data_IF_122005296024
#
_entry.id   IF_122005296024
#
_cell.length_a   1.000
_cell.length_b   1.000
_cell.length_c   1.000
_cell.angle_alpha   90.00
_cell.angle_beta   90.00
_cell.angle_gamma   90.00
#
_symmetry.space_group_name_H-M   'P 1'
#
loop_
_entity.id
_entity.type
_entity.pdbx_description
1 polymer ?
#
# COMPACT_ATOMS: atom_id res chain seq x y z
N UNK A 1 -4.65 3.73 -20.16
CA UNK A 1 -2.88 2.67 -19.49
C UNK A 1 -2.25 3.69 -18.70
N UNK A 2 -0.93 3.40 -18.40
CA UNK A 2 -0.24 4.11 -17.80
C UNK A 2 0.45 5.12 -18.66
N UNK A 3 1.12 5.04 -19.73
CA UNK A 3 1.32 5.77 -21.07
C UNK A 3 0.40 7.22 -20.89
N UNK A 4 -0.85 6.62 -20.97
CA UNK A 4 -1.97 7.92 -21.56
C UNK A 4 -1.77 8.43 -19.83
N UNK A 5 -1.70 8.27 -19.07
CA UNK A 5 -1.97 9.08 -17.69
C UNK A 5 -0.68 9.87 -17.95
N UNK A 6 0.33 9.80 -18.26
CA UNK A 6 1.84 10.27 -18.08
C UNK A 6 1.35 11.86 -18.77
N UNK A 7 0.87 11.34 -19.57
CA UNK A 7 0.81 12.92 -21.16
C UNK A 7 -0.31 13.93 -19.82
N UNK A 8 -1.18 13.43 -19.06
CA UNK A 8 -1.44 14.84 -17.84
C UNK A 8 -0.53 15.75 -17.37
N UNK A 9 0.60 15.40 -17.12
CA UNK A 9 1.93 15.98 -16.42
C UNK A 9 2.25 16.93 -17.23
N UNK A 10 2.15 16.97 -18.53
CA UNK A 10 2.24 17.60 -19.10
C UNK A 10 3.67 17.75 -20.16
N UNK A 11 4.19 18.54 -20.45
CA UNK A 11 6.01 18.80 -20.96
C UNK A 11 6.73 18.03 -20.45
N UNK A 12 6.99 17.09 -20.40
CA UNK A 12 9.09 16.80 -19.22
C UNK A 12 10.03 17.94 -19.79
N UNK A 13 10.24 18.78 -20.98
CA UNK A 13 11.42 19.53 -21.33
C UNK A 13 10.80 20.77 -20.20
N UNK A 14 9.53 21.11 -20.25
CA UNK A 14 9.16 22.37 -19.34
C UNK A 14 9.54 21.67 -17.91
N UNK A 15 9.31 20.68 -17.29
CA UNK A 15 9.14 20.54 -15.91
C UNK A 15 8.01 19.67 -16.07
N UNK A 16 7.06 19.71 -16.72
CA UNK A 16 5.66 18.98 -16.70
C UNK A 16 4.81 20.39 -15.99
N UNK A 17 3.58 21.10 -17.44
CA UNK A 17 2.82 22.51 -17.09
C UNK A 17 1.67 22.46 -17.37
N UNK A 18 1.22 20.75 -16.93
CA UNK A 18 -0.36 20.28 -16.56
C UNK A 18 -0.66 20.37 -14.96
N UNK A 19 -0.61 18.91 -14.78
CA UNK A 19 -0.57 18.62 -13.31
C UNK A 19 0.12 18.45 -12.65
N UNK A 20 0.01 18.73 -11.16
CA UNK A 20 1.27 18.33 -10.51
C UNK A 20 1.34 16.46 -10.11
N UNK A 21 0.23 16.34 -9.90
CA UNK A 21 -0.47 15.11 -9.33
C UNK A 21 -1.40 14.12 -10.28
N UNK A 22 -1.12 13.16 -10.74
CA UNK A 22 -1.84 12.23 -11.29
C UNK A 22 -2.18 10.95 -10.43
N UNK A 23 -3.39 10.34 -10.30
CA UNK A 23 -3.63 9.06 -9.57
C UNK A 23 -3.33 7.90 -10.39
N UNK A 24 -2.33 6.97 -9.93
CA UNK A 24 -1.82 5.86 -10.17
C UNK A 24 -2.71 4.22 -10.55
N UNK A 25 -3.61 4.78 -11.43
CA UNK A 25 -4.81 3.73 -11.30
C UNK A 25 -4.55 2.14 -12.25
N UNK A 26 -3.75 2.53 -12.95
CA UNK A 26 -2.50 0.92 -13.53
C UNK A 26 -2.28 0.46 -12.48
N UNK A 27 -1.61 0.39 -11.58
CA UNK A 27 -0.86 -0.08 -10.37
C UNK A 27 -2.37 -0.79 -9.43
N UNK A 28 -2.95 0.29 -9.16
CA UNK A 28 -4.66 -0.87 -7.95
C UNK A 28 -4.91 -2.13 -8.05
N UNK A 29 -4.93 -2.14 -9.08
CA UNK A 29 -5.50 -3.58 -9.78
C UNK A 29 -4.74 -4.45 -9.85
N UNK A 30 -3.64 -4.45 -10.20
CA UNK A 30 -2.78 -5.09 -10.19
C UNK A 30 -1.99 -5.64 -8.41
N UNK A 31 -2.30 -4.75 -7.54
CA UNK A 31 -1.94 -4.92 -6.16
C UNK A 31 -3.08 -6.22 -5.54
N UNK A 32 -4.50 -5.74 -5.79
CA UNK A 32 -5.08 -6.70 -5.68
C UNK A 32 -4.89 -8.02 -6.32
N UNK A 33 -4.64 -8.43 -8.02
CA UNK A 33 -4.27 -9.44 -8.54
C UNK A 33 -3.19 -10.25 -8.18
N UNK A 34 -1.98 -9.30 -7.73
CA UNK A 34 -0.65 -10.35 -7.65
C UNK A 34 -0.55 -10.71 -5.75
N UNK A 35 -1.34 -10.37 -5.03
CA UNK A 35 -1.90 -10.88 -3.80
C UNK A 35 -2.57 -12.15 -3.89
N UNK A 36 -3.52 -12.60 -4.92
CA UNK A 36 -4.82 -13.15 -5.20
C UNK A 36 -3.88 -14.51 -5.96
N UNK A 37 -3.13 -13.80 -6.85
CA UNK A 37 -2.36 -15.09 -7.48
C UNK A 37 -1.18 -15.37 -6.85
N UNK A 38 -0.74 -14.69 -5.82
CA UNK A 38 0.33 -15.15 -4.80
C UNK A 38 1.79 -14.72 -5.77
N UNK A 39 2.06 -14.03 -6.37
CA UNK A 39 2.78 -13.71 -7.64
C UNK A 39 3.08 -12.26 -7.84
N UNK A 40 4.29 -11.55 -7.80
CA UNK A 40 4.75 -10.11 -7.86
C UNK A 40 4.64 -9.66 -8.88
N UNK A 41 4.24 -11.10 -10.12
CA UNK A 41 4.50 -10.29 -11.59
C UNK A 41 3.53 -9.00 -12.45
N UNK A 42 2.44 -9.13 -11.92
CA UNK A 42 1.15 -7.96 -12.14
C UNK A 42 2.02 -6.67 -11.71
N UNK A 43 2.56 -6.36 -10.53
CA UNK A 43 2.93 -5.07 -10.04
C UNK A 43 4.36 -4.68 -10.51
N UNK A 44 5.36 -5.89 -10.82
CA UNK A 44 6.25 -5.67 -11.66
C UNK A 44 6.20 -4.70 -12.62
N UNK A 45 5.51 -5.74 -13.52
CA UNK A 45 5.07 -5.54 -15.28
C UNK A 45 4.66 -3.94 -14.72
N UNK A 46 3.23 -3.63 -14.42
CA UNK A 46 3.77 -2.26 -14.06
C UNK A 46 4.00 -1.53 -13.90
N UNK A 47 5.07 -1.65 -12.73
CA UNK A 47 5.84 -0.68 -12.87
C UNK A 47 6.37 -0.52 -13.53
N UNK A 48 7.29 -1.72 -14.28
CA UNK A 48 8.36 -1.09 -15.06
C UNK A 48 8.27 -0.88 -16.80
N UNK A 49 6.72 -0.67 -17.55
CA UNK A 49 5.99 -0.07 -17.79
C UNK A 49 5.67 1.02 -17.73
N UNK A 50 5.61 1.65 -16.08
CA UNK A 50 4.95 3.17 -15.96
C UNK A 50 6.26 3.87 -16.45
N UNK A 51 5.89 4.62 -17.49
CA UNK A 51 6.97 5.79 -17.95
C UNK A 51 7.13 7.13 -16.96
N UNK A 52 8.77 7.02 -17.12
CA UNK A 52 9.16 8.83 -16.20
C UNK A 52 8.50 9.58 -16.07
N UNK A 53 8.31 10.42 -15.29
CA UNK A 53 7.27 11.63 -14.66
C UNK A 53 8.13 12.87 -14.69
N UNK A 54 7.68 13.94 -14.91
CA UNK A 54 8.19 15.29 -14.72
C UNK A 54 8.95 15.54 -13.35
N UNK A 55 10.10 16.20 -13.22
CA UNK A 55 10.64 15.98 -11.81
C UNK A 55 9.64 16.57 -10.86
N UNK A 56 8.97 17.87 -11.21
CA UNK A 56 8.20 18.33 -9.79
C UNK A 56 6.90 17.29 -9.89
N UNK A 57 6.81 16.32 -11.12
CA UNK A 57 5.26 15.60 -10.80
C UNK A 57 5.39 14.65 -9.79
N UNK A 58 3.85 13.92 -9.23
CA UNK A 58 4.22 12.89 -8.31
C UNK A 58 2.61 12.40 -8.73
N UNK A 59 3.16 11.00 -8.22
CA UNK A 59 1.87 9.86 -8.12
C UNK A 59 1.51 9.67 -7.39
N UNK A 60 -0.18 9.63 -7.61
CA UNK A 60 -1.13 9.64 -6.07
C UNK A 60 -1.67 7.96 -6.41
N UNK A 61 -1.08 7.76 -5.06
CA UNK A 61 -1.16 5.72 -5.12
C UNK A 61 -2.59 6.05 -3.68
N UNK A 62 -3.33 4.35 -4.41
CA UNK A 62 -4.51 4.60 -3.61
C UNK A 62 -4.52 3.40 -4.01
N UNK A 63 -5.70 2.19 -2.39
CA UNK A 63 -5.79 1.03 -2.75
C UNK A 63 -7.50 1.05 -3.08
N UNK A 64 -8.52 2.10 -2.49
CA UNK A 64 -9.57 2.11 -2.48
C UNK A 64 -10.10 3.67 -2.77
N UNK A 65 -11.19 4.43 -3.20
CA UNK A 65 -11.70 5.74 -2.87
C UNK A 65 -13.17 5.43 -2.46
N UNK A 66 -13.92 6.72 -3.41
CA UNK A 66 -15.24 7.00 -3.03
C UNK A 66 -15.94 6.15 -4.44
N UNK A 67 -15.74 5.66 -5.52
CA UNK A 67 -16.11 4.92 -6.16
C UNK A 67 -15.85 3.25 -6.13
N UNK A 68 -16.63 3.08 -7.42
CA UNK A 68 -15.93 1.63 -7.61
C UNK A 68 -14.69 1.21 -7.90
N UNK A 69 -14.34 0.15 -7.19
CA UNK A 69 -12.63 -0.09 -7.93
C UNK A 69 -13.03 -0.82 -9.45
N UNK A 70 -12.29 0.53 -10.31
CA UNK A 70 -12.33 0.86 -11.43
C UNK A 70 -11.32 -0.58 -11.68
N UNK A 71 -12.20 -1.14 -13.11
CA UNK A 71 -11.55 -2.30 -13.95
C UNK A 71 -10.98 -1.53 -15.71
N UNK A 72 -11.64 -0.28 -15.64
CA UNK A 72 -11.40 0.07 -17.07
C UNK A 72 -10.47 -0.23 -17.57
N UNK A 73 -9.28 0.55 -17.40
CA UNK A 73 -7.52 0.30 -17.16
C UNK A 73 -7.21 -1.17 -17.43
N UNK A 74 -7.79 -2.22 -17.20
CA UNK A 74 -6.72 -3.96 -17.57
C UNK A 74 -7.97 -4.73 -18.24
N UNK A 75 -6.82 -5.31 -18.81
CA UNK A 75 -7.60 -6.53 -20.53
C UNK A 75 -8.67 -7.25 -19.93
N UNK A 76 -9.51 -7.75 -20.63
CA UNK A 76 -10.75 -8.39 -20.23
C UNK A 76 -10.71 -9.71 -19.72
N UNK A 77 -9.58 -10.47 -20.01
CA UNK A 77 -9.10 -11.54 -19.05
C UNK A 77 -8.55 -11.25 -17.62
N UNK A 78 -8.04 -9.79 -17.29
CA UNK A 78 -7.47 -9.61 -15.98
C UNK A 78 -9.01 -9.15 -15.48
N UNK A 79 -10.10 -8.42 -16.48
CA UNK A 79 -11.49 -7.87 -15.67
C UNK A 79 -12.47 -9.22 -15.31
N UNK A 80 -12.33 -10.61 -15.93
CA UNK A 80 -12.94 -11.33 -15.77
C UNK A 80 -12.32 -12.61 -14.46
N UNK A 81 -11.15 -12.24 -14.42
CA UNK A 81 -10.27 -12.79 -13.27
C UNK A 81 -10.78 -11.73 -12.16
N UNK A 82 -10.56 -10.65 -12.11
CA UNK A 82 -10.95 -9.52 -10.42
C UNK A 82 -12.05 -9.81 -10.22
N UNK A 83 -13.19 -10.10 -11.43
CA UNK A 83 -14.49 -10.31 -10.89
C UNK A 83 -15.02 -11.55 -10.20
N UNK A 84 -14.21 -12.76 -10.79
CA UNK A 84 -14.23 -14.29 -10.39
C UNK A 84 -13.73 -14.11 -8.83
N UNK A 85 -13.08 -13.21 -8.39
CA UNK A 85 -11.82 -13.37 -6.95
C UNK A 85 -12.89 -12.44 -6.32
N UNK A 86 -13.10 -10.95 -6.46
CA UNK A 86 -13.46 -10.03 -5.61
C UNK A 86 -14.65 -10.23 -5.61
N UNK A 87 -15.71 -10.04 -6.89
CA UNK A 87 -17.15 -9.70 -6.93
C UNK A 87 -18.16 -11.47 -6.90
N UNK A 88 -18.14 -11.80 -5.93
CA UNK A 88 -18.61 -13.27 -5.64
C UNK A 88 -20.02 -13.20 -5.73
N UNK A 89 -20.93 -12.42 -5.46
CA UNK A 89 -22.22 -11.44 -5.73
C UNK A 89 -22.20 -10.49 -7.15
N UNK A 90 -23.37 -10.62 -7.48
CA UNK A 90 -23.67 -9.48 -9.23
C UNK A 90 -23.93 -8.22 -8.51
N UNK A 91 -24.17 -8.48 -7.38
CA UNK A 91 -24.46 -6.83 -6.73
C UNK A 91 -23.29 -5.90 -6.75
N UNK A 92 -22.40 -7.22 -6.14
CA UNK A 92 -20.53 -5.89 -5.96
C UNK A 92 -19.98 -5.62 -6.79
N UNK A 93 -20.91 -5.83 -8.46
CA UNK A 93 -20.32 -4.77 -9.32
C UNK A 93 -21.35 -3.91 -9.77
N UNK A 94 -20.29 -2.46 -10.59
CA UNK A 94 -21.54 -1.30 -10.53
C UNK A 94 -20.57 -1.53 -11.51
N UNK A 95 -21.27 -0.61 -12.79
CA UNK A 95 -20.38 -0.10 -14.34
C UNK A 95 -19.11 -1.21 -14.08
N UNK A 96 -17.84 -1.02 -15.14
CA UNK A 96 -17.04 -1.81 -14.77
C UNK A 96 -15.71 -1.87 -14.03
N UNK A 97 -16.31 -2.33 -12.85
CA UNK A 97 -15.72 -2.55 -11.70
C UNK A 97 -16.76 -2.84 -9.93
N UNK A 98 -15.98 -2.86 -9.24
CA UNK A 98 -16.50 -3.19 -8.22
C UNK A 98 -16.61 -2.53 -6.80
N UNK A 99 -17.89 -2.03 -6.38
CA UNK A 99 -18.50 -1.30 -5.25
C UNK A 99 -18.12 -1.46 -3.89
N UNK A 100 -17.07 -1.80 -3.57
CA UNK A 100 -16.49 -2.63 -2.18
C UNK A 100 -15.56 -2.19 -1.25
N UNK A 101 -15.65 -1.79 -0.29
CA UNK A 101 -14.27 -1.60 0.58
C UNK A 101 -13.30 -2.33 0.75
N UNK A 102 -12.26 -1.73 0.96
CA UNK A 102 -10.93 -2.36 1.29
C UNK A 102 -11.07 -3.67 2.18
N UNK A 103 -11.38 -3.72 3.40
CA UNK A 103 -11.31 -4.69 4.20
C UNK A 103 -12.41 -5.71 3.86
N UNK A 104 -13.58 -5.77 3.01
CA UNK A 104 -14.58 -6.16 2.57
C UNK A 104 -14.38 -6.99 1.42
N UNK A 105 -13.09 -6.56 0.79
CA UNK A 105 -12.34 -6.76 -0.72
C UNK A 105 -11.57 -7.87 -0.45
N UNK A 106 -10.84 -7.58 1.14
CA UNK A 106 -10.19 -8.95 1.60
C UNK A 106 -10.62 -10.02 2.91
N UNK A 107 -12.06 -9.73 2.53
CA UNK A 107 -12.57 -10.87 3.54
C UNK A 107 -12.33 -10.63 5.01
N UNK A 108 -11.85 -9.51 5.24
CA UNK A 108 -11.69 -8.75 6.78
C UNK A 108 -10.53 -9.80 7.41
N UNK A 109 -9.42 -10.23 6.04
CA UNK A 109 -7.69 -10.48 6.55
C UNK A 109 -6.84 -9.07 7.13
N UNK A 110 -6.79 -9.60 8.18
CA UNK A 110 -6.05 -8.54 9.17
C UNK A 110 -4.47 -8.20 8.20
N UNK A 111 -3.85 -9.41 8.49
CA UNK A 111 -2.63 -9.51 7.52
C UNK A 111 -2.52 -9.29 6.18
N UNK A 112 -3.95 -9.62 5.37
CA UNK A 112 -3.78 -8.49 3.52
C UNK A 112 -4.44 -6.88 4.23
N UNK A 113 -4.76 -6.50 4.93
CA UNK A 113 -5.38 -5.17 5.53
C UNK A 113 -3.55 -4.45 5.54
N UNK A 114 -3.01 -5.32 6.58
CA UNK A 114 -1.62 -4.62 6.81
C UNK A 114 -0.61 -4.56 5.75
N UNK A 115 -0.45 -5.84 4.93
CA UNK A 115 0.16 -6.12 3.86
C UNK A 115 -0.47 -4.90 2.48
N UNK A 116 -1.73 -4.89 2.31
CA UNK A 116 -1.95 -3.70 1.23
C UNK A 116 -1.57 -2.12 1.85
N UNK A 117 -1.56 -2.22 3.05
CA UNK A 117 -1.42 -0.77 3.09
C UNK A 117 0.45 -0.64 3.88
N UNK A 118 0.77 -1.00 3.88
CA UNK A 118 2.52 -1.25 3.39
C UNK A 118 2.77 -1.00 2.37
N UNK A 119 2.03 -1.95 1.27
CA UNK A 119 2.61 -1.71 -0.39
C UNK A 119 2.17 -0.47 -0.68
N UNK A 120 0.97 0.36 -0.30
CA UNK A 120 0.50 1.85 -0.40
C UNK A 120 1.63 2.73 -0.09
N UNK A 121 2.06 2.55 1.38
CA UNK A 121 3.13 3.42 1.88
C UNK A 121 4.57 3.01 1.45
N UNK A 122 4.91 2.31 0.98
CA UNK A 122 5.73 2.03 0.15
C UNK A 122 6.24 1.86 -1.28
N UNK A 123 5.46 2.06 -2.05
CA UNK A 123 5.06 2.08 -3.52
C UNK A 123 5.62 3.35 -3.40
N UNK A 124 5.96 3.91 -4.55
CA UNK A 124 6.70 5.27 -5.42
C UNK A 124 5.43 6.13 -5.38
N UNK A 125 5.02 7.07 -4.67
CA UNK A 125 4.46 8.03 -4.80
C UNK A 125 3.41 9.14 -3.36
N UNK A 126 2.50 9.63 -3.44
CA UNK A 126 2.01 9.90 -1.97
C UNK A 126 0.51 9.68 -2.05
N UNK A 127 0.45 8.71 -0.77
CA UNK A 127 -0.52 7.57 -0.61
C UNK A 127 -1.80 8.18 -0.08
N UNK A 128 -3.10 8.38 -0.64
CA UNK A 128 -4.28 8.73 -0.32
C UNK A 128 -4.77 7.33 0.87
N UNK A 129 -5.14 7.73 1.63
CA UNK A 129 -6.27 6.49 2.34
C UNK A 129 -7.69 6.61 2.42
N UNK A 130 -8.61 6.28 2.56
CA UNK A 130 -10.04 6.43 1.92
C UNK A 130 -10.53 6.12 3.34
N UNK A 131 -11.55 7.15 3.89
CA UNK A 131 -12.10 7.43 4.97
C UNK A 131 -12.65 6.16 5.58
N UNK A 132 -12.21 5.38 6.80
CA UNK A 132 -12.56 4.66 7.44
C UNK A 132 -12.04 3.48 7.15
N UNK A 133 -11.14 2.68 6.09
CA UNK A 133 -10.16 2.42 6.02
C UNK A 133 -9.15 1.82 7.26
N UNK A 134 -8.72 2.86 7.72
CA UNK A 134 -7.77 3.16 8.71
C UNK A 134 -8.45 2.47 10.37
N UNK A 135 -9.62 1.81 10.19
CA UNK A 135 -10.74 1.00 11.13
C UNK A 135 -10.81 0.04 10.70
N UNK A 136 -11.09 -0.19 9.22
CA UNK A 136 -11.98 -1.66 8.17
C UNK A 136 -12.94 -1.09 8.17
N UNK A 137 -13.62 -0.04 7.87
CA UNK A 137 -15.11 -0.25 7.71
C UNK A 137 -15.36 -1.06 6.41
N UNK A 138 -17.13 -1.40 6.91
CA UNK A 138 -17.34 -2.36 6.10
C UNK A 138 -17.84 -1.54 4.90
N UNK A 139 -18.84 -2.23 3.67
CA UNK A 139 -19.72 -1.34 3.18
C UNK A 139 -21.32 -2.33 3.25
N UNK A 140 -21.94 -1.33 2.45
CA UNK A 140 -23.86 -2.00 2.22
C UNK A 140 -23.63 -1.86 1.01
N UNK A 141 -23.77 -3.06 0.29
CA UNK A 141 -24.04 -3.49 -1.18
C UNK A 141 -25.58 -3.14 -1.82
N UNK A 142 -25.80 -3.19 -0.60
CA UNK A 142 -27.78 -2.69 -0.86
C UNK A 142 -28.52 -1.32 -1.07
N UNK A 143 -27.33 -0.33 -1.09
CA UNK A 143 -27.48 1.06 -1.87
C UNK A 143 -27.56 0.86 -2.95
N UNK A 144 -27.92 1.98 -3.45
CA UNK A 144 -27.89 2.49 -5.00
C UNK A 144 -26.29 2.60 -5.34
N UNK A 145 -25.93 2.65 -6.00
CA UNK A 145 -25.15 3.01 -7.28
C UNK A 145 -23.61 2.99 -6.86
N UNK A 146 -23.15 3.82 -6.01
CA UNK A 146 -21.14 3.94 -5.22
C UNK A 146 -21.76 4.40 -3.81
N UNK A 147 -22.89 4.36 -3.42
CA UNK A 147 -22.96 4.75 -1.86
C UNK A 147 -22.51 3.43 -1.12
N UNK A 148 -22.62 2.40 -1.60
CA UNK A 148 -22.15 1.25 -0.79
C UNK A 148 -20.79 1.51 -0.04
N UNK A 149 -20.17 2.35 -0.63
CA UNK A 149 -18.76 2.79 0.33
C UNK A 149 -18.88 3.95 0.96
N UNK A 150 -19.96 4.96 1.25
CA UNK A 150 -19.79 5.83 1.66
C UNK A 150 -20.89 6.41 2.75
N UNK A 151 -20.73 4.89 3.09
CA UNK A 151 -21.78 4.80 4.72
C UNK A 151 -20.93 6.39 5.41
N UNK A 152 -21.83 6.87 6.50
CA UNK A 152 -21.14 7.78 7.59
C UNK A 152 -19.99 7.37 8.76
N UNK A 153 -19.26 7.76 8.78
CA UNK A 153 -17.76 7.43 9.75
C UNK A 153 -18.25 6.84 11.29
N UNK A 154 -17.86 6.44 11.75
CA UNK A 154 -18.09 5.15 12.75
C UNK A 154 -16.90 5.19 13.58
N UNK A 155 -17.46 6.75 14.35
CA UNK A 155 -16.77 7.00 15.70
C UNK A 155 -16.55 6.71 17.03
N UNK A 156 -18.00 5.98 17.51
CA UNK A 156 -18.53 5.56 18.70
C UNK A 156 -19.45 4.36 18.32
N UNK A 157 -19.83 3.44 19.70
CA UNK A 157 -20.72 2.63 19.68
C UNK A 157 -22.13 3.00 19.86
N UNK A 158 -22.09 4.51 20.06
CA UNK A 158 -23.07 4.67 20.47
C UNK A 158 -24.22 5.39 18.96
N UNK A 159 -25.59 6.22 18.96
CA UNK A 159 -26.42 6.05 18.11
C UNK A 159 -25.91 6.60 17.00
N UNK A 160 -26.28 6.19 15.86
CA UNK A 160 -26.12 6.75 14.24
C UNK A 160 -24.06 6.72 14.80
N UNK A 161 -23.56 5.63 14.93
CA UNK A 161 -22.07 5.39 15.23
C UNK A 161 -21.31 6.89 15.73
N UNK A 162 -21.65 7.54 16.59
CA UNK A 162 -21.87 8.90 16.85
C UNK A 162 -21.26 10.09 15.78
N UNK A 163 -21.66 9.59 14.62
CA UNK A 163 -21.83 10.87 13.49
C UNK A 163 -22.76 11.70 13.47
N UNK A 164 -23.94 11.83 14.32
CA UNK A 164 -25.03 12.36 14.13
C UNK A 164 -26.26 11.95 15.47
N UNK A 165 -26.62 13.09 15.80
CA UNK A 165 -28.02 13.38 16.90
C UNK A 165 -29.36 13.07 16.59
N UNK A 166 -29.74 13.17 15.10
CA UNK A 166 -30.11 13.32 14.82
C UNK A 166 -31.43 11.94 14.62
N UNK A 167 -32.66 11.78 14.27
CA UNK A 167 -33.09 10.69 14.22
C UNK A 167 -32.59 9.76 13.23
N UNK A 168 -32.51 8.38 13.66
CA UNK A 168 -31.42 7.46 12.28
C UNK A 168 -31.77 7.51 10.38
N UNK A 169 -33.97 7.50 10.69
CA UNK A 169 -34.14 7.47 9.68
C UNK A 169 -33.47 9.06 8.32
N UNK A 170 -33.03 10.53 9.17
CA UNK A 170 -32.83 10.85 8.58
C UNK A 170 -31.41 11.69 8.16
N UNK A 171 -30.69 10.37 8.93
CA UNK A 171 -29.04 10.36 8.03
C UNK A 171 -29.44 10.15 6.46
N UNK A 172 -28.17 11.09 5.87
CA UNK A 172 -28.08 10.77 4.20
C UNK A 172 -28.17 9.33 3.75
N UNK A 173 -27.50 8.17 4.70
CA UNK A 173 -27.35 7.30 4.91
C UNK A 173 -27.19 6.43 5.82
N UNK A 174 -27.65 4.91 5.84
CA UNK A 174 -27.34 4.30 7.26
C UNK A 174 -26.31 4.09 7.34
N UNK A 175 -25.88 4.12 8.84
CA UNK A 175 -24.72 3.03 9.18
C UNK A 175 -24.83 2.02 8.55
N UNK A 176 -23.51 1.47 8.78
CA UNK A 176 -23.36 -0.10 9.07
C UNK A 176 -23.75 -1.20 10.41
N UNK A 177 -24.39 -1.76 10.01
CA UNK A 177 -25.26 -2.67 10.91
C UNK A 177 -25.06 -4.08 11.18
N UNK A 178 -24.44 -4.76 10.29
CA UNK A 178 -23.50 -6.21 9.74
C UNK A 178 -23.26 -6.47 11.02
N UNK A 179 -23.02 -7.95 11.56
CA UNK A 179 -22.10 -8.20 12.52
C UNK A 179 -20.86 -8.21 12.59
N UNK A 180 -19.89 -8.66 11.58
CA UNK A 180 -18.74 -8.28 10.98
C UNK A 180 -18.21 -6.65 11.02
N UNK A 181 -19.15 -6.13 10.55
CA UNK A 181 -18.19 -4.50 10.40
C UNK A 181 -19.45 -3.25 11.17
N UNK A 182 -20.42 -3.77 11.82
CA UNK A 182 -21.41 -2.83 12.10
C UNK A 182 -20.54 -2.05 13.61
N UNK A 183 -20.66 -0.59 13.57
CA UNK A 183 -20.29 0.65 14.23
C UNK A 183 -20.19 -0.32 15.60
N UNK A 184 -20.81 -0.79 16.10
CA UNK A 184 -20.59 -1.30 17.84
C UNK A 184 -19.33 -1.90 17.49
N UNK A 185 -19.13 -3.00 16.96
CA UNK A 185 -17.82 -3.84 16.86
C UNK A 185 -16.44 -2.83 16.30
N UNK A 186 -16.89 -1.53 14.85
CA UNK A 186 -15.62 -1.51 14.11
C UNK A 186 -16.18 0.13 14.51
N UNK A 187 -15.15 0.74 15.26
CA UNK A 187 -15.48 2.29 15.94
C UNK A 187 -14.01 3.01 16.19
N UNK A 188 -13.93 4.42 16.07
CA UNK A 188 -12.91 4.50 16.37
C UNK A 188 -12.55 4.89 17.95
N UNK A 189 -13.30 5.03 18.80
CA UNK A 189 -13.52 4.95 20.23
C UNK A 189 -12.92 3.70 20.51
N UNK A 190 -13.19 2.47 20.07
CA UNK A 190 -12.72 1.16 20.63
C UNK A 190 -11.27 0.97 20.58
N UNK A 191 -11.09 1.44 18.98
CA UNK A 191 -9.80 1.03 18.15
C UNK A 191 -8.84 2.13 18.85
N UNK A 192 -8.72 2.63 19.45
CA UNK A 192 -8.42 4.47 20.23
C UNK A 192 -7.99 3.53 21.57
N UNK A 193 -9.09 3.03 21.92
CA UNK A 193 -8.21 2.62 23.29
C UNK A 193 -7.64 1.01 23.20
N UNK A 194 -7.43 0.43 22.10
CA UNK A 194 -6.65 -0.67 22.12
C UNK A 194 -5.60 -0.73 21.10
N UNK A 195 -4.40 -0.65 21.68
CA UNK A 195 -3.29 -0.42 21.36
C UNK A 195 -2.40 -1.79 19.88
N UNK A 196 -3.74 -2.62 20.36
CA UNK A 196 -3.13 -3.92 19.37
C UNK A 196 -4.52 -3.07 17.77
N UNK A 197 -5.16 -2.33 17.86
CA UNK A 197 -6.32 -1.98 16.97
C UNK A 197 -5.77 -1.81 14.91
N UNK A 198 -6.20 -1.66 14.20
CA UNK A 198 -6.23 -1.15 13.01
C UNK A 198 -5.35 0.09 13.09
N UNK A 199 -6.30 1.38 13.74
CA UNK A 199 -5.94 2.38 14.21
C UNK A 199 -4.74 2.86 14.35
N UNK A 200 -4.44 2.37 15.24
CA UNK A 200 -3.03 2.28 15.97
C UNK A 200 -1.75 2.01 15.20
N UNK A 201 -2.05 0.60 14.45
CA UNK A 201 -1.13 0.15 13.64
C UNK A 201 -1.06 1.50 12.09
N UNK A 202 -2.02 1.69 11.75
CA UNK A 202 -1.61 2.38 10.45
C UNK A 202 -1.39 3.99 11.06
N UNK A 203 -1.61 4.27 12.60
CA UNK A 203 -0.80 5.86 12.63
C UNK A 203 0.45 5.22 12.39
N UNK A 204 1.09 4.09 13.13
CA UNK A 204 2.52 4.09 13.15
C UNK A 204 3.05 4.14 12.36
N UNK A 205 2.36 3.39 11.22
CA UNK A 205 2.96 3.18 10.09
C UNK A 205 3.01 3.90 8.93
N UNK A 206 2.08 5.41 9.46
CA UNK A 206 2.02 6.66 8.63
C UNK A 206 3.62 7.71 9.39
N UNK A 207 3.25 7.10 10.51
CA UNK A 207 4.71 7.67 11.40
C UNK A 207 5.90 7.07 11.07
N UNK A 208 6.07 6.16 11.09
CA UNK A 208 7.46 5.28 10.41
C UNK A 208 7.46 6.34 9.02
N UNK A 209 6.65 6.07 7.77
CA UNK A 209 6.84 6.79 6.73
C UNK A 209 6.99 8.21 6.86
N UNK A 210 6.60 8.79 7.69
CA UNK A 210 6.77 10.59 7.40
C UNK A 210 8.45 10.52 7.97
N UNK A 211 8.97 10.10 9.37
CA UNK A 211 10.60 9.99 9.58
C UNK A 211 11.61 9.33 8.80
N UNK A 212 11.20 8.88 7.36
CA UNK A 212 11.74 8.41 6.06
C UNK A 212 10.94 9.08 4.38
N UNK A 213 11.80 10.04 4.03
CA UNK A 213 11.34 10.63 3.18
C UNK A 213 11.51 9.94 2.02
N UNK A 214 12.31 9.21 2.26
CA UNK A 214 12.63 7.91 0.71
C UNK A 214 11.61 7.21 -0.01
N UNK A 215 10.06 7.19 1.45
CA UNK A 215 9.06 6.62 0.60
C UNK A 215 8.20 7.88 -0.27
N UNK A 216 8.38 9.03 -0.45
CA UNK A 216 7.69 9.68 -0.92
C UNK A 216 8.07 10.10 -2.25
N UNK A 217 9.55 9.98 -1.79
CA UNK A 217 10.51 10.95 -3.25
C UNK A 217 11.91 9.92 -3.59
N UNK A 218 12.25 9.01 -3.28
CA UNK A 218 13.00 8.39 -3.57
C UNK A 218 12.58 7.42 -4.55
N UNK A 219 13.97 6.63 -5.32
CA UNK A 219 13.93 6.07 -6.82
C UNK A 219 13.18 4.53 -6.24
N UNK A 220 12.65 3.93 -7.05
CA UNK A 220 12.43 2.96 -6.96
C UNK A 220 13.44 1.60 -8.06
N UNK A 221 13.85 0.66 -7.11
CA UNK A 221 14.90 -0.53 -7.55
C UNK A 221 14.18 -1.65 -7.24
N UNK A 222 13.75 -2.55 -8.09
CA UNK A 222 12.86 -3.72 -7.60
C UNK A 222 14.36 -4.80 -7.41
N UNK A 223 13.95 -5.52 -6.60
CA UNK A 223 14.88 -6.11 -6.29
C UNK A 223 15.39 -7.74 -7.12
N UNK A 224 15.80 -8.69 -7.53
CA UNK A 224 15.81 -10.45 -7.98
C UNK A 224 15.39 -11.11 -6.83
N UNK A 225 14.13 -11.33 -6.59
CA UNK A 225 13.78 -12.29 -5.62
C UNK A 225 14.08 -13.69 -5.96
N UNK A 226 14.65 -14.61 -5.59
CA UNK A 226 14.49 -15.87 -5.85
C UNK A 226 12.89 -16.84 -6.04
N UNK A 227 11.97 -16.10 -5.27
CA UNK A 227 10.81 -16.70 -5.08
C UNK A 227 9.35 -15.48 -5.45
N UNK A 228 9.33 -15.91 -6.27
CA UNK A 228 7.68 -14.97 -7.54
C UNK A 228 7.02 -15.08 -6.71
N UNK A 229 6.47 -15.42 -5.16
CA UNK A 229 5.56 -15.24 -4.36
C UNK A 229 5.96 -13.87 -3.22
N UNK A 230 7.49 -13.61 -3.49
CA UNK A 230 7.66 -12.39 -2.33
C UNK A 230 8.15 -11.42 -3.33
N UNK A 231 7.79 -10.28 -3.22
CA UNK A 231 7.99 -8.65 -4.04
C UNK A 231 8.84 -7.68 -3.08
N UNK A 232 10.40 -7.57 -3.21
CA UNK A 232 11.19 -7.19 -2.88
C UNK A 232 11.78 -5.81 -3.53
N UNK A 233 12.34 -4.83 -3.14
CA UNK A 233 12.32 -3.32 -3.88
C UNK A 233 13.22 -2.69 -2.70
N UNK A 234 13.95 -1.62 -3.38
CA UNK A 234 14.73 -0.76 -2.42
C UNK A 234 14.09 0.48 -2.65
N UNK A 235 14.29 1.53 -1.91
CA UNK A 235 13.93 3.00 -2.03
C UNK A 235 14.87 3.68 -2.22
N UNK A 236 15.58 3.96 -2.87
CA UNK A 236 16.71 5.33 -2.51
C UNK A 236 16.58 6.77 -3.17
N UNK A 237 17.34 7.51 -1.78
CA UNK A 237 17.53 9.07 -2.09
C UNK A 237 18.90 9.14 -2.08
N UNK A 238 19.94 10.02 -3.13
CA UNK A 238 21.29 9.92 -3.01
C UNK A 238 20.79 11.47 -2.56
N UNK A 239 22.12 11.84 -1.63
CA UNK A 239 22.59 13.27 -1.26
C UNK A 239 21.32 13.79 -0.51
N UNK A 240 20.70 13.95 0.24
CA UNK A 240 19.86 14.72 1.07
C UNK A 240 20.13 15.41 2.18
N UNK A 241 19.32 16.20 2.54
CA UNK A 241 19.68 16.87 4.03
C UNK A 241 20.45 15.60 5.16
N UNK A 242 21.68 16.58 5.60
CA UNK A 242 22.28 15.56 6.57
C UNK A 242 21.31 15.37 7.84
N UNK A 243 21.20 13.89 7.23
CA UNK A 243 20.36 13.21 8.50
C UNK A 243 21.62 12.25 9.30
N UNK A 244 21.22 11.33 10.52
CA UNK A 244 21.77 10.58 11.08
C UNK A 244 22.75 9.90 9.95
N UNK A 245 22.64 9.54 9.06
CA UNK A 245 23.30 8.60 8.23
C UNK A 245 24.01 9.26 7.41
N UNK A 246 23.94 10.51 7.18
CA UNK A 246 24.83 11.34 6.05
C UNK A 246 24.36 12.00 4.99
N UNK A 247 23.09 12.25 4.66
CA UNK A 247 22.45 12.30 4.17
C UNK A 247 21.82 11.29 3.48
N UNK A 248 21.95 10.10 3.22
CA UNK A 248 21.47 8.66 2.53
C UNK A 248 20.17 8.13 3.37
N UNK A 249 18.80 7.75 2.46
CA UNK A 249 18.05 7.24 3.15
C UNK A 249 17.61 6.34 2.46
N UNK A 250 18.21 4.68 2.86
CA UNK A 250 17.45 3.58 1.65
C UNK A 250 16.78 2.80 2.60
N UNK A 251 15.74 2.17 1.88
CA UNK A 251 14.96 1.49 2.54
C UNK A 251 14.93 0.51 1.99
N UNK A 252 14.92 -0.75 2.15
CA UNK A 252 14.64 -2.26 1.54
C UNK A 252 13.37 -2.58 2.21
N UNK A 253 12.32 -2.87 1.16
CA UNK A 253 10.91 -3.44 1.77
C UNK A 253 10.96 -4.88 1.04
N UNK A 254 10.42 -5.42 1.53
CA UNK A 254 10.49 -7.35 1.42
C UNK A 254 9.20 -7.96 1.91
N UNK A 255 8.14 -8.21 1.01
CA UNK A 255 6.82 -8.06 0.74
C UNK A 255 6.28 -9.57 0.36
N UNK A 256 5.81 -10.14 1.11
CA UNK A 256 5.30 -11.72 0.98
C UNK A 256 3.34 -11.65 0.47
N UNK A 257 3.73 -11.82 -0.84
CA UNK A 257 2.17 -12.09 -1.46
C UNK A 257 1.39 -12.95 -1.08
N UNK A 258 1.97 -14.44 -0.74
CA UNK A 258 1.10 -15.78 -0.09
C UNK A 258 0.73 -15.66 1.08
N UNK A 259 -0.03 -15.96 1.42
CA UNK A 259 -0.76 -16.74 2.35
C UNK A 259 -0.07 -17.60 3.34
N UNK A 260 1.04 -18.13 2.97
CA UNK A 260 2.02 -18.92 3.49
C UNK A 260 2.85 -19.06 3.69
N UNK A 261 3.90 -19.28 4.46
CA UNK A 261 5.48 -18.68 4.96
C UNK A 261 5.84 -18.89 3.69
N UNK A 262 6.80 -17.83 3.57
CA UNK A 262 7.94 -18.15 2.12
C UNK A 262 9.41 -17.44 2.62
N UNK A 263 10.24 -18.13 2.29
CA UNK A 263 11.49 -18.04 2.04
C UNK A 263 11.63 -17.30 0.74
N UNK A 264 13.01 -16.33 1.01
CA UNK A 264 13.27 -15.55 -0.19
C UNK A 264 14.99 -15.60 0.29
N UNK A 265 15.25 -15.74 -1.17
CA UNK A 265 17.09 -14.87 -0.75
C UNK A 265 17.06 -13.86 -1.69
N UNK A 266 17.64 -12.65 -1.38
CA UNK A 266 17.90 -11.48 -2.23
C UNK A 266 19.43 -11.45 -2.23
N UNK A 267 19.73 -10.73 -3.89
CA UNK A 267 21.15 -9.97 -4.08
C UNK A 267 20.97 -9.09 -3.39
N UNK A 268 21.64 -7.99 -2.29
CA UNK A 268 22.30 -7.06 -1.77
C UNK A 268 23.31 -6.72 -1.47
N UNK A 269 24.42 -7.48 -2.75
CA UNK A 269 25.90 -7.27 -2.96
C UNK A 269 25.94 -5.68 -2.89
N UNK A 270 25.36 -4.60 -3.58
CA UNK A 270 25.10 -3.62 -3.41
C UNK A 270 25.60 -2.44 -2.35
N UNK A 271 25.21 -3.28 -1.32
CA UNK A 271 24.94 -2.67 -0.08
C UNK A 271 25.68 -3.18 1.03
N UNK A 272 26.71 -4.45 0.73
CA UNK A 272 27.96 -4.68 1.69
C UNK A 272 28.17 -4.09 2.63
N UNK A 273 28.47 -4.58 3.97
CA UNK A 273 28.45 -4.11 4.84
C UNK A 273 27.64 -3.44 6.09
N UNK A 274 26.41 -2.92 5.45
CA UNK A 274 25.37 -2.39 5.89
C UNK A 274 24.96 -3.64 6.99
N UNK A 275 24.22 -3.29 7.64
CA UNK A 275 23.36 -3.58 8.44
C UNK A 275 22.23 -3.63 8.57
N UNK A 276 21.18 -4.32 8.11
CA UNK A 276 19.94 -4.10 7.80
C UNK A 276 19.41 -3.27 9.40
N UNK A 277 18.61 -2.10 9.75
CA UNK A 277 17.54 -2.46 10.75
C UNK A 277 16.25 -2.03 10.44
N UNK A 278 15.32 -3.17 11.19
CA UNK A 278 14.15 -2.88 10.70
C UNK A 278 13.35 -2.00 10.92
N UNK A 279 12.77 -0.68 10.95
CA UNK A 279 12.00 0.49 10.87
C UNK A 279 11.01 -0.01 12.07
N UNK A 280 10.04 -0.86 12.37
CA UNK A 280 9.47 -0.75 13.52
C UNK A 280 9.73 -0.67 14.72
N UNK A 281 10.93 -1.80 15.31
CA UNK A 281 11.14 -2.03 16.04
C UNK A 281 12.37 -1.28 16.73
N UNK A 282 13.49 -1.08 15.53
CA UNK A 282 14.45 -0.86 15.23
C UNK A 282 15.66 -1.94 15.99
N UNK A 283 15.61 -3.37 15.49
CA UNK A 283 15.99 -4.23 15.35
C UNK A 283 17.01 -4.49 14.56
N UNK A 284 18.30 -4.53 14.97
CA UNK A 284 19.98 -4.65 13.68
C UNK A 284 19.87 -6.80 13.66
N UNK A 285 19.88 -6.69 11.90
CA UNK A 285 19.76 -7.56 11.42
C UNK A 285 21.28 -7.55 11.18
N UNK A 286 21.50 -9.21 10.71
CA UNK A 286 23.22 -9.51 10.43
C UNK A 286 23.22 -8.82 9.62
N UNK A 287 24.78 -7.90 9.47
CA UNK A 287 25.68 -7.39 7.89
C UNK A 287 25.62 -8.17 6.79
N UNK A 288 24.75 -7.56 5.43
CA UNK A 288 25.22 -7.87 4.46
C UNK A 288 26.55 -7.95 3.90
N UNK A 289 26.74 -9.74 3.13
CA UNK A 289 27.78 -9.59 2.93
C UNK A 289 27.45 -10.46 1.70
N UNK A 290 28.31 -11.48 0.47
CA UNK A 290 28.39 -11.58 -0.51
C UNK A 290 27.50 -12.92 -1.22
N UNK A 291 27.02 -13.37 0.25
CA UNK A 291 26.20 -14.78 -0.20
C UNK A 291 24.60 -13.88 -0.22
N UNK A 292 23.75 -14.64 -0.83
CA UNK A 292 22.77 -14.20 -1.03
C UNK A 292 22.05 -13.75 0.59
N UNK A 293 20.95 -12.56 0.68
CA UNK A 293 20.77 -12.94 2.02
C UNK A 293 19.64 -13.25 2.56
N UNK A 294 19.06 -14.09 2.92
CA UNK A 294 17.94 -14.85 3.56
C UNK A 294 17.17 -14.15 4.32
N UNK A 295 15.76 -14.09 3.78
CA UNK A 295 14.65 -14.09 5.17
C UNK A 295 13.89 -14.80 5.01
N UNK A 296 12.78 -14.82 5.75
CA UNK A 296 11.91 -15.81 5.74
C UNK A 296 10.28 -14.38 6.70
N UNK A 297 9.35 -14.76 5.89
CA UNK A 297 8.29 -14.17 6.05
C UNK A 297 7.28 -14.99 6.49
N UNK A 298 5.90 -14.61 7.58
CA UNK A 298 5.25 -15.56 7.51
C UNK A 298 4.36 -14.63 6.25
N UNK A 299 3.11 -15.68 6.08
CA UNK A 299 2.24 -15.43 5.39
C UNK A 299 1.04 -14.20 5.15
N UNK A 300 1.41 -13.35 4.22
CA UNK A 300 1.31 -11.86 4.12
C UNK A 300 2.30 -11.02 5.46
N UNK A 301 2.98 -11.58 5.39
CA UNK A 301 4.22 -10.55 6.31
C UNK A 301 4.59 -10.11 5.50
N UNK A 302 5.45 -8.71 5.79
CA UNK A 302 6.27 -7.42 5.18
C UNK A 302 7.31 -7.28 6.40
N UNK A 303 8.57 -6.34 5.74
CA UNK A 303 9.40 -6.17 6.80
C UNK A 303 10.39 -4.74 5.35
N UNK A 304 10.11 -4.04 6.74
CA UNK A 304 10.67 -2.58 6.25
C UNK A 304 12.28 -2.21 6.60
N UNK A 305 13.50 -2.27 5.98
CA UNK A 305 14.20 -2.11 6.59
C UNK A 305 15.55 -0.76 6.49
N UNK A 306 15.76 0.11 7.04
CA UNK A 306 16.54 1.13 7.08
C UNK A 306 18.32 0.06 6.75
N UNK A 307 18.55 0.78 5.62
CA UNK A 307 20.32 0.25 5.19
C UNK A 307 20.76 1.73 5.33
N UNK A 308 21.59 1.93 6.32
CA UNK A 308 22.58 2.49 7.02
C UNK A 308 24.11 2.50 6.08
N UNK A 309 24.77 3.27 6.26
CA UNK A 309 25.88 3.37 5.13
C UNK A 309 26.36 2.42 6.03
N UNK A 310 27.77 1.90 5.13
CA UNK A 310 29.10 1.17 6.26
C UNK A 310 29.45 1.66 6.77
N UNK A 311 29.67 1.70 8.71
CA UNK A 311 30.52 2.01 9.29
C UNK A 311 32.13 2.88 8.89
N UNK A 312 31.98 3.66 9.08
CA UNK A 312 33.30 4.64 8.41
C UNK A 312 34.97 3.61 8.21
N UNK A 313 34.96 3.53 7.37
CA UNK A 313 35.88 2.04 7.40
C UNK A 313 36.93 1.47 6.34
N UNK A 314 35.66 1.61 5.10
CA UNK A 314 36.26 1.00 3.99
C UNK A 314 35.25 1.84 2.87
N UNK A 315 36.03 2.82 2.38
CA UNK A 315 35.59 3.56 0.84
C UNK A 315 35.67 2.34 -0.33
N UNK A 316 34.76 2.37 -0.75
CA UNK A 316 34.72 0.96 -1.96
C UNK A 316 35.58 1.54 -3.16
N UNK A 317 37.10 1.08 -2.97
CA UNK A 317 37.69 1.51 -4.08
C UNK A 317 39.51 1.54 -3.89
N UNK A 318 39.75 0.32 -3.21
CA UNK A 318 41.47 -0.71 -2.67
C UNK A 318 40.58 -2.13 -2.36
N UNK A 319 40.67 -3.02 -3.85
CA UNK A 319 41.54 -3.84 -4.47
C UNK A 319 41.45 -3.99 -5.99
#
# INVERSE_FOLDING_TARGET
>A
WPADVVEYFGDPATGGDECHMAFHFPVMPRIFMAVRREQRYPISEIMTQTPKIPESCQWGIFLRNHDELTLEMVTDEERDYMYTEYAKDPRMKANIGIRRRLAPLLDNDRNQLELFTALLLSLPGSPVLYYGDEIGMGDNIWLGDRDAVRTPMQWTPDRNAGFSHCDPARLYLPVIMDPIYGYQAVNVEAQTNNPGSLLHWTRKMIEIRQRHPVFGVGSYVELSASNPSVLAFTREIDGGEANQWGGMDTVLCVNNLSRFPQPVELDLRRFRDSAPIECMGGVQFPPIGDLPYLLTLPGHGFYWFLLPPPPDGHEPGEE
#
